data_IF_117899981022
#
_entry.id   IF_117899981022
#
_cell.length_a   1.000
_cell.length_b   1.000
_cell.length_c   1.000
_cell.angle_alpha   90.00
_cell.angle_beta   90.00
_cell.angle_gamma   90.00
#
_symmetry.space_group_name_H-M   'P 1'
#
loop_
_entity.id
_entity.type
_entity.pdbx_description
1 polymer ?
#
# COMPACT_ATOMS: atom_id res chain seq x y z
N UNK A 1 -6.24 -16.88 15.46
CA UNK A 1 -4.74 -16.74 15.23
C UNK A 1 -3.85 -16.02 15.99
N UNK A 2 -2.72 -16.12 16.23
CA UNK A 2 -2.27 -15.23 17.64
C UNK A 2 -1.50 -13.89 16.30
N UNK A 3 -1.57 -13.45 16.96
CA UNK A 3 -0.98 -12.05 16.72
C UNK A 3 -1.32 -11.07 18.35
N UNK A 4 -1.07 -11.78 19.38
CA UNK A 4 -0.43 -10.42 20.58
C UNK A 4 0.82 -11.11 20.52
N UNK A 5 1.31 -11.88 20.36
CA UNK A 5 2.78 -12.18 21.29
C UNK A 5 3.61 -11.31 20.17
N UNK A 6 4.42 -10.79 20.88
CA UNK A 6 5.63 -9.46 20.59
C UNK A 6 7.00 -10.18 19.93
N UNK A 7 7.27 -10.15 18.57
CA UNK A 7 8.13 -10.80 18.28
C UNK A 7 9.71 -9.83 18.16
N UNK A 8 10.71 -10.20 18.20
CA UNK A 8 12.17 -9.43 18.62
C UNK A 8 12.24 -9.35 16.72
N UNK A 9 12.06 -8.29 16.19
CA UNK A 9 12.66 -8.25 14.82
C UNK A 9 13.96 -7.27 14.99
N UNK A 10 14.82 -6.51 15.91
CA UNK A 10 15.98 -6.08 16.04
C UNK A 10 17.30 -7.07 15.87
N UNK A 11 18.32 -6.72 14.96
CA UNK A 11 19.41 -7.35 14.61
C UNK A 11 19.24 -8.41 13.61
N UNK A 12 17.98 -8.28 12.86
CA UNK A 12 17.48 -9.83 11.94
C UNK A 12 17.87 -8.39 10.65
N UNK A 13 18.08 -7.50 10.17
CA UNK A 13 18.28 -6.55 9.21
C UNK A 13 17.25 -6.55 8.60
N UNK A 14 16.02 -6.52 9.60
CA UNK A 14 15.12 -5.77 9.47
C UNK A 14 14.95 -4.15 9.22
N UNK A 15 14.70 -3.77 7.77
CA UNK A 15 14.76 -2.09 7.92
C UNK A 15 13.73 -1.36 8.72
N UNK A 16 13.00 -2.02 8.91
CA UNK A 16 12.04 -1.25 10.05
C UNK A 16 12.30 -0.63 11.38
N UNK A 17 12.94 -2.18 12.03
CA UNK A 17 13.98 -1.94 13.36
C UNK A 17 15.21 -1.25 13.06
N UNK A 18 16.15 -2.09 12.61
CA UNK A 18 17.55 -1.86 12.45
C UNK A 18 18.01 0.03 11.90
N UNK A 19 16.70 0.02 11.45
CA UNK A 19 17.13 1.47 10.83
C UNK A 19 16.36 2.57 10.98
N UNK A 20 15.67 2.22 12.12
CA UNK A 20 14.95 3.32 13.12
C UNK A 20 15.78 4.10 13.95
N UNK A 21 16.43 4.40 14.53
CA UNK A 21 17.66 5.04 14.77
C UNK A 21 18.20 5.96 14.00
N UNK A 22 18.80 5.28 13.12
CA UNK A 22 19.40 5.87 11.76
C UNK A 22 19.01 7.41 10.90
N UNK A 23 17.36 6.76 10.83
CA UNK A 23 17.17 7.73 9.98
C UNK A 23 15.92 8.41 11.05
N UNK A 24 15.19 8.03 12.09
CA UNK A 24 14.39 9.02 12.79
C UNK A 24 15.08 9.23 14.26
N UNK A 25 16.42 9.08 14.57
CA UNK A 25 16.82 9.16 15.87
C UNK A 25 16.18 8.37 16.77
N UNK A 26 15.47 7.61 16.83
CA UNK A 26 14.41 6.30 17.78
C UNK A 26 15.25 5.51 18.45
N UNK A 27 15.23 5.17 19.41
CA UNK A 27 15.87 4.02 20.12
C UNK A 27 15.62 2.68 19.52
N UNK A 28 16.13 1.41 19.08
CA UNK A 28 15.76 0.18 19.22
C UNK A 28 15.02 -0.40 20.12
N UNK A 29 16.26 -0.58 21.07
CA UNK A 29 15.61 -0.81 22.86
C UNK A 29 14.58 -0.44 22.93
N UNK A 30 14.01 0.79 22.63
CA UNK A 30 12.98 1.31 23.69
C UNK A 30 11.78 2.33 22.86
N UNK A 31 12.55 2.56 21.47
CA UNK A 31 10.88 3.05 20.78
C UNK A 31 10.29 2.34 20.01
N UNK A 32 8.85 2.31 19.59
CA UNK A 32 8.75 1.85 18.90
C UNK A 32 8.35 1.92 17.29
N UNK A 33 8.28 1.12 16.76
CA UNK A 33 8.87 1.43 15.02
C UNK A 33 7.27 1.01 14.42
N UNK A 34 6.64 2.52 14.07
CA UNK A 34 5.15 2.17 13.35
C UNK A 34 5.50 3.03 11.96
N UNK A 35 6.77 3.36 11.33
CA UNK A 35 7.42 3.71 10.12
C UNK A 35 6.97 2.95 8.52
N UNK A 36 7.55 1.44 8.54
CA UNK A 36 7.35 0.87 7.19
C UNK A 36 6.06 0.05 7.27
N UNK A 37 5.43 -0.05 6.51
CA UNK A 37 4.45 -0.99 5.96
C UNK A 37 4.08 -2.06 5.57
N UNK A 38 5.23 -2.80 6.63
CA UNK A 38 4.83 -4.24 7.23
C UNK A 38 4.79 -4.36 8.61
N UNK A 39 4.06 -5.47 8.87
CA UNK A 39 3.37 -6.06 10.62
C UNK A 39 4.45 -6.37 10.99
N UNK A 40 3.61 -6.76 12.46
CA UNK A 40 4.70 -7.44 13.26
C UNK A 40 4.38 -9.12 14.01
N UNK A 41 3.42 -9.45 12.65
CA UNK A 41 2.77 -10.80 12.65
C UNK A 41 3.17 -11.75 11.80
N UNK A 42 3.21 -13.27 12.43
CA UNK A 42 3.79 -13.97 11.15
C UNK A 42 2.80 -14.10 10.46
N UNK A 43 3.35 -14.79 8.82
CA UNK A 43 2.29 -15.13 8.21
C UNK A 43 1.17 -16.45 8.44
N UNK A 44 0.04 -16.54 7.58
CA UNK A 44 -0.34 -18.01 8.13
C UNK A 44 0.68 -19.13 7.56
N UNK A 45 0.01 -20.42 8.55
CA UNK A 45 1.06 -21.23 8.66
C UNK A 45 0.85 -21.88 6.95
N UNK A 46 0.31 -21.55 6.53
CA UNK A 46 0.21 -22.40 4.85
C UNK A 46 1.56 -22.19 4.24
N UNK A 47 1.64 -20.32 4.63
CA UNK A 47 3.42 -19.89 3.76
C UNK A 47 4.61 -20.12 4.56
N UNK A 48 4.53 -20.47 5.89
CA UNK A 48 5.13 -21.48 6.74
C UNK A 48 5.80 -22.71 6.00
N UNK A 49 4.90 -23.57 5.85
CA UNK A 49 4.82 -24.90 5.19
C UNK A 49 5.73 -25.29 3.69
N UNK A 50 4.95 -23.68 3.04
CA UNK A 50 5.37 -24.17 2.08
C UNK A 50 7.00 -23.53 1.72
N UNK A 51 7.68 -22.67 2.84
CA UNK A 51 8.75 -22.48 2.90
C UNK A 51 10.05 -23.70 3.09
N UNK A 52 9.07 -24.71 4.61
CA UNK A 52 9.89 -25.49 4.99
C UNK A 52 9.82 -26.43 3.98
N UNK A 53 8.72 -26.59 2.92
CA UNK A 53 9.02 -27.62 1.92
C UNK A 53 10.11 -27.55 0.83
N UNK A 54 9.82 -25.97 0.69
CA UNK A 54 11.10 -25.73 0.04
C UNK A 54 12.79 -25.97 0.86
N UNK A 55 12.82 -25.73 1.57
CA UNK A 55 14.53 -26.24 2.65
C UNK A 55 14.37 -27.76 2.55
N UNK A 56 13.11 -28.39 3.05
CA UNK A 56 13.66 -30.01 2.95
C UNK A 56 13.74 -30.18 1.55
N UNK A 57 13.36 -29.40 0.55
CA UNK A 57 13.80 -30.56 -1.02
C UNK A 57 15.42 -29.64 -1.42
N UNK A 58 15.82 -28.66 -0.83
CA UNK A 58 17.10 -28.25 -0.61
C UNK A 58 17.95 -27.47 -1.93
N UNK A 59 17.36 -27.87 -3.04
CA UNK A 59 17.75 -27.45 -4.46
C UNK A 59 16.93 -26.39 -4.78
N UNK A 60 17.15 -24.81 -4.93
CA UNK A 60 16.58 -23.85 -5.72
C UNK A 60 17.25 -23.52 -7.10
N UNK A 61 16.05 -24.40 -7.78
CA UNK A 61 16.52 -23.92 -8.85
C UNK A 61 15.54 -22.66 -9.98
N UNK A 62 15.36 -22.71 -11.37
CA UNK A 62 14.30 -21.72 -11.65
C UNK A 62 13.33 -22.35 -11.84
N UNK A 63 12.35 -21.12 -11.54
CA UNK A 63 10.61 -21.47 -11.37
C UNK A 63 9.86 -21.97 -13.19
N UNK A 64 9.70 -22.86 -13.23
CA UNK A 64 9.41 -23.71 -14.28
C UNK A 64 7.62 -23.43 -14.81
N UNK A 65 7.08 -24.35 -14.38
CA UNK A 65 5.55 -24.08 -14.68
C UNK A 65 4.55 -23.39 -13.49
N UNK A 66 4.24 -22.15 -13.92
CA UNK A 66 3.66 -21.26 -13.06
C UNK A 66 2.25 -21.38 -13.24
N UNK A 67 1.54 -22.40 -13.40
CA UNK A 67 -0.10 -22.85 -13.63
C UNK A 67 -0.47 -22.76 -12.34
N UNK A 68 -0.08 -23.12 -11.22
CA UNK A 68 -0.26 -23.66 -9.76
C UNK A 68 -0.64 -21.93 -9.33
N UNK A 69 0.47 -21.36 -9.63
CA UNK A 69 0.53 -19.51 -8.92
C UNK A 69 -0.71 -19.01 -9.68
N UNK A 70 -0.92 -18.99 -11.02
CA UNK A 70 -1.67 -18.15 -11.79
C UNK A 70 -3.33 -18.49 -11.41
N UNK A 71 -3.51 -20.03 -11.31
CA UNK A 71 -4.68 -20.55 -10.44
C UNK A 71 -5.14 -20.01 -9.41
N UNK A 72 -3.95 -20.13 -8.45
CA UNK A 72 -4.21 -19.26 -7.06
C UNK A 72 -4.59 -17.77 -7.30
N UNK A 73 -4.13 -17.04 -7.84
CA UNK A 73 -3.86 -15.27 -7.96
C UNK A 73 -5.47 -15.52 -8.65
N UNK A 74 -6.02 -16.27 -9.31
CA UNK A 74 -7.27 -16.25 -9.98
C UNK A 74 -8.64 -16.94 -8.89
N UNK A 75 -8.44 -17.56 -8.62
CA UNK A 75 -9.12 -18.31 -7.22
C UNK A 75 -9.64 -17.06 -6.19
N UNK A 76 -8.00 -16.42 -5.90
CA UNK A 76 -8.27 -15.49 -4.92
C UNK A 76 -8.82 -14.14 -5.47
N UNK A 77 -8.79 -13.86 -6.96
CA UNK A 77 -9.36 -12.63 -7.68
C UNK A 77 -11.05 -12.79 -7.33
N UNK A 78 -11.44 -13.84 -7.62
CA UNK A 78 -12.50 -14.29 -8.15
C UNK A 78 -13.75 -14.51 -6.92
N UNK A 79 -13.13 -15.43 -5.68
CA UNK A 79 -13.21 -15.61 -4.21
C UNK A 79 -13.55 -14.52 -3.66
N UNK A 80 -12.78 -13.46 -3.70
CA UNK A 80 -12.46 -12.50 -2.86
C UNK A 80 -12.85 -11.24 -3.08
N UNK A 81 -12.71 -10.99 -4.54
CA UNK A 81 -13.26 -9.43 -5.01
C UNK A 81 -14.41 -9.87 -6.26
N UNK A 82 -14.87 -10.74 -6.49
CA UNK A 82 -16.00 -11.55 -7.36
C UNK A 82 -15.29 -10.61 -9.32
N UNK A 83 -14.10 -10.73 -8.87
CA UNK A 83 -12.98 -10.20 -10.55
C UNK A 83 -12.66 -11.77 -11.18
N UNK A 84 -13.31 -12.12 -12.31
CA UNK A 84 -12.41 -13.09 -13.11
C UNK A 84 -11.72 -12.33 -14.03
N UNK A 85 -10.62 -13.47 -13.97
CA UNK A 85 -8.48 -13.02 -14.63
C UNK A 85 -8.30 -14.39 -15.36
N UNK A 86 -7.94 -14.08 -16.59
CA UNK A 86 -7.03 -15.06 -17.16
C UNK A 86 -6.26 -15.33 -16.84
N UNK A 87 -5.68 -16.39 -17.44
CA UNK A 87 -4.15 -16.59 -17.16
C UNK A 87 -2.88 -15.71 -17.56
N UNK A 88 -3.15 -15.36 -19.28
CA UNK A 88 -2.17 -14.87 -19.97
C UNK A 88 -2.73 -13.16 -19.85
N UNK A 89 -3.39 -12.81 -18.72
CA UNK A 89 -3.39 -11.46 -18.49
C UNK A 89 -2.52 -11.35 -17.54
N UNK A 90 -2.18 -12.52 -16.34
CA UNK A 90 -1.13 -11.71 -15.36
C UNK A 90 0.02 -12.49 -15.72
N UNK A 91 0.78 -11.22 -15.26
CA UNK A 91 2.73 -11.13 -15.34
C UNK A 91 2.90 -10.75 -13.80
N UNK A 92 4.29 -11.66 -13.62
CA UNK A 92 4.78 -11.47 -12.48
C UNK A 92 5.75 -10.72 -12.36
N UNK A 93 5.81 -9.61 -11.04
CA UNK A 93 6.96 -8.83 -11.36
C UNK A 93 7.43 -8.74 -9.80
N UNK A 94 8.81 -8.24 -9.83
CA UNK A 94 9.70 -7.95 -7.90
C UNK A 94 9.05 -7.40 -7.22
N UNK A 95 7.04 -7.36 -7.07
CA UNK A 95 6.53 -6.20 -6.36
C UNK A 95 6.43 -5.51 -7.26
N UNK A 96 5.20 -4.76 -7.01
CA UNK A 96 4.54 -3.49 -7.24
C UNK A 96 5.25 -2.41 -7.81
N UNK A 97 6.24 -1.97 -6.79
CA UNK A 97 6.96 -0.80 -7.17
C UNK A 97 7.98 -1.07 -8.66
N UNK A 98 8.21 -2.34 -8.74
CA UNK A 98 9.04 -2.66 -9.91
C UNK A 98 7.92 -3.03 -11.27
N UNK A 99 6.73 -3.24 -10.55
CA UNK A 99 5.84 -3.43 -11.81
C UNK A 99 5.22 -1.99 -12.54
N UNK A 100 5.24 -1.43 -11.78
CA UNK A 100 4.47 0.01 -11.55
C UNK A 100 6.19 1.03 -12.45
N UNK A 101 7.47 1.22 -12.37
CA UNK A 101 8.03 1.03 -13.14
C UNK A 101 8.49 0.64 -14.28
N UNK A 102 8.03 -0.32 -14.71
CA UNK A 102 7.87 -0.71 -15.80
C UNK A 102 6.96 -0.23 -16.51
N UNK A 103 5.75 -0.19 -15.88
CA UNK A 103 4.76 0.42 -16.77
C UNK A 103 4.59 1.79 -16.96
N UNK A 104 5.33 2.76 -16.29
CA UNK A 104 6.11 4.31 -16.71
C UNK A 104 7.21 4.06 -17.73
N UNK A 105 7.79 2.73 -17.78
CA UNK A 105 9.18 2.49 -19.13
C UNK A 105 7.98 1.94 -20.34
N UNK A 106 7.28 1.35 -20.09
CA UNK A 106 6.82 1.02 -21.08
C UNK A 106 5.58 1.73 -21.76
N UNK A 107 4.72 2.52 -20.99
CA UNK A 107 3.24 3.36 -21.55
C UNK A 107 3.74 4.75 -21.76
N UNK A 108 4.85 5.69 -21.35
CA UNK A 108 5.62 6.39 -21.08
C UNK A 108 6.96 7.10 -21.96
N UNK A 109 7.37 8.24 -22.30
CA UNK A 109 8.36 8.68 -22.57
C UNK A 109 9.12 9.60 -21.82
N UNK A 110 10.48 9.71 -21.65
CA UNK A 110 11.14 10.85 -20.64
C UNK A 110 10.16 12.30 -20.70
N UNK A 111 10.03 12.68 -20.16
CA UNK A 111 9.36 14.11 -20.29
C UNK A 111 7.98 14.24 -20.12
N UNK A 112 7.14 12.73 -20.55
CA UNK A 112 5.88 13.36 -20.02
C UNK A 112 5.25 13.13 -18.58
N UNK A 113 4.62 13.47 -18.31
CA UNK A 113 3.54 13.74 -17.07
C UNK A 113 2.59 12.45 -16.74
N UNK A 114 3.16 12.19 -15.48
CA UNK A 114 2.43 11.09 -14.65
C UNK A 114 1.81 11.72 -13.67
N UNK A 115 0.56 11.22 -13.16
CA UNK A 115 -0.94 12.44 -12.80
C UNK A 115 -0.57 11.31 -10.84
N UNK A 116 -0.58 12.16 -10.29
CA UNK A 116 -1.02 10.99 -8.52
C UNK A 116 -2.05 11.71 -7.75
N UNK A 117 -2.65 11.68 -7.26
CA UNK A 117 -3.74 11.70 -6.30
C UNK A 117 -2.75 12.14 -4.81
N UNK A 118 -2.34 13.44 -4.78
CA UNK A 118 -1.50 13.57 -3.29
C UNK A 118 -2.64 14.40 -2.23
N UNK A 119 -2.02 13.44 -1.09
CA UNK A 119 -0.87 12.41 -0.29
C UNK A 119 -0.89 11.14 -1.13
N UNK A 120 -0.07 10.61 -1.54
CA UNK A 120 -0.04 9.38 -1.93
C UNK A 120 1.57 8.99 -1.53
N UNK A 121 1.84 7.63 -1.57
CA UNK A 121 2.94 6.21 -1.54
C UNK A 121 3.97 6.74 -2.20
N UNK A 122 5.14 7.36 -1.22
CA UNK A 122 5.82 7.86 -1.76
C UNK A 122 6.85 7.72 -2.99
N UNK A 123 7.35 6.50 -3.32
CA UNK A 123 7.48 5.42 -3.92
C UNK A 123 6.86 6.05 -5.34
N UNK A 124 5.55 6.19 -5.83
CA UNK A 124 5.46 6.69 -6.69
C UNK A 124 6.30 7.85 -7.33
N UNK A 125 5.74 8.47 -6.70
CA UNK A 125 6.80 10.38 -7.03
C UNK A 125 8.29 9.91 -7.52
N UNK A 126 9.14 8.84 -6.63
CA UNK A 126 10.26 8.38 -6.39
C UNK A 126 10.94 7.93 -7.75
N UNK A 127 9.82 6.58 -8.06
CA UNK A 127 10.18 6.05 -9.39
C UNK A 127 10.14 6.82 -10.46
N UNK A 128 9.00 7.68 -10.77
CA UNK A 128 8.48 9.16 -11.70
C UNK A 128 9.69 9.35 -12.04
N UNK A 129 10.05 10.45 -11.06
CA UNK A 129 11.49 11.13 -11.44
C UNK A 129 12.38 10.87 -11.86
N UNK A 130 12.82 9.41 -10.90
CA UNK A 130 13.69 8.36 -11.45
C UNK A 130 13.82 7.83 -12.91
N UNK A 131 13.03 7.92 -13.17
CA UNK A 131 12.58 6.91 -14.92
C UNK A 131 12.79 8.43 -15.89
N UNK A 132 12.52 9.92 -15.18
CA UNK A 132 13.02 10.88 -16.27
C UNK A 132 11.53 11.54 -16.76
N UNK A 133 10.83 10.98 -16.12
CA UNK A 133 9.24 11.23 -16.14
C UNK A 133 8.90 12.92 -15.05
N UNK A 134 7.88 13.64 -15.55
CA UNK A 134 7.02 14.51 -14.57
C UNK A 134 5.96 13.82 -13.67
N UNK A 135 6.19 14.75 -12.29
CA UNK A 135 4.95 14.22 -11.38
C UNK A 135 3.88 15.31 -11.85
N UNK A 136 3.11 14.77 -11.91
CA UNK A 136 1.52 16.13 -12.41
C UNK A 136 0.68 15.43 -10.64
N UNK A 137 0.71 16.45 -9.82
CA UNK A 137 0.10 16.42 -8.14
C UNK A 137 -1.28 17.09 -8.78
N UNK A 138 -2.25 16.26 -8.28
CA UNK A 138 -3.40 16.39 -8.36
C UNK A 138 -4.26 16.19 -6.67
N UNK A 139 -4.10 16.91 -6.16
CA UNK A 139 -4.46 16.88 -4.57
C UNK A 139 -5.45 16.33 -4.07
N UNK A 140 -5.94 15.56 -3.08
CA UNK A 140 -7.20 15.58 -2.95
C UNK A 140 -7.47 16.46 -1.43
N UNK A 141 -9.00 16.75 -1.40
CA UNK A 141 -9.29 17.73 -0.59
C UNK A 141 -9.87 16.93 0.70
N UNK A 142 -10.13 17.64 1.80
CA UNK A 142 -10.40 16.89 2.77
C UNK A 142 -11.64 17.75 2.71
N UNK A 143 -12.76 16.32 3.17
CA UNK A 143 -14.32 17.25 3.29
C UNK A 143 -14.99 15.96 4.76
N UNK A 144 -15.51 16.76 5.80
CA UNK A 144 -15.78 16.26 6.71
C UNK A 144 -14.55 15.00 7.48
N UNK A 145 -13.52 15.41 7.17
CA UNK A 145 -12.42 14.43 7.87
C UNK A 145 -12.15 13.27 6.79
N UNK A 146 -12.42 13.10 5.29
CA UNK A 146 -11.99 12.12 4.08
C UNK A 146 -11.26 12.67 3.59
N UNK A 147 -10.63 12.14 2.39
CA UNK A 147 -10.09 12.78 1.41
C UNK A 147 -11.31 12.30 0.40
N UNK A 148 -11.59 13.41 -0.68
CA UNK A 148 -11.76 13.41 -2.04
C UNK A 148 -11.62 13.78 -3.09
N UNK A 149 -11.83 13.42 -4.47
CA UNK A 149 -11.67 13.48 -5.68
C UNK A 149 -12.18 14.78 -5.99
N UNK A 150 -11.06 15.93 -6.65
CA UNK A 150 -11.91 17.05 -7.25
C UNK A 150 -11.41 17.40 -8.65
N UNK A 151 -12.07 16.32 -9.58
CA UNK A 151 -11.82 16.21 -10.13
C UNK A 151 -11.93 17.40 -11.53
N UNK A 152 -12.54 18.86 -10.76
CA UNK A 152 -12.39 19.83 -12.03
C UNK A 152 -11.39 20.51 -11.61
N UNK A 153 -10.79 20.59 -10.36
CA UNK A 153 -9.66 21.27 -9.87
C UNK A 153 -8.34 20.39 -10.53
N UNK A 154 -8.84 19.00 -10.99
CA UNK A 154 -7.30 18.43 -11.56
C UNK A 154 -7.52 18.70 -13.00
N UNK A 155 -9.11 18.77 -13.77
CA UNK A 155 -8.78 19.00 -15.32
C UNK A 155 -8.07 20.53 -15.26
N UNK A 156 -8.57 21.51 -14.68
CA UNK A 156 -7.35 22.88 -14.52
C UNK A 156 -5.57 22.39 -14.43
N UNK A 157 -5.61 21.34 -13.87
CA UNK A 157 -3.65 21.50 -13.66
C UNK A 157 -3.35 20.78 -15.16
N UNK A 158 -4.04 19.89 -15.96
CA UNK A 158 -3.72 19.53 -16.83
C UNK A 158 -3.03 20.12 -18.11
N UNK A 159 -1.92 19.93 -18.41
CA UNK A 159 -1.33 20.53 -19.41
C UNK A 159 -1.13 19.59 -20.91
N UNK A 160 -1.63 18.67 -21.25
CA UNK A 160 -2.04 17.52 -22.46
C UNK A 160 -0.82 16.95 -22.60
N UNK A 161 0.28 16.82 -21.73
CA UNK A 161 1.94 16.32 -21.92
C UNK A 161 1.57 14.99 -21.05
N UNK A 162 0.93 14.68 -20.23
CA UNK A 162 0.41 13.45 -19.10
C UNK A 162 0.08 12.37 -20.27
N UNK A 163 0.38 11.07 -19.48
CA UNK A 163 0.39 9.62 -20.44
C UNK A 163 -0.59 8.72 -19.52
N UNK A 164 -0.01 8.87 -18.02
CA UNK A 164 -0.64 7.80 -17.17
C UNK A 164 -1.17 8.90 -15.84
N UNK A 165 -2.15 7.49 -15.23
CA UNK A 165 -2.55 8.14 -13.93
C UNK A 165 -2.29 6.93 -12.67
N UNK A 166 -1.55 7.19 -11.55
CA UNK A 166 -1.33 5.96 -11.02
C UNK A 166 -2.14 6.23 -9.90
N UNK A 167 -3.22 5.24 -9.34
CA UNK A 167 -4.39 5.24 -8.28
C UNK A 167 -3.66 4.22 -7.39
N UNK A 168 -3.84 4.92 -5.79
CA UNK A 168 -3.87 3.59 -5.21
C UNK A 168 -4.90 3.89 -4.35
N UNK A 169 -5.51 2.00 -4.69
CA UNK A 169 -6.61 1.66 -4.00
C UNK A 169 -6.65 0.14 -3.65
N UNK A 170 -7.22 0.68 -2.49
CA UNK A 170 -7.54 1.98 -1.49
C UNK A 170 -6.32 2.02 -1.00
N UNK A 171 -6.74 3.47 -0.79
CA UNK A 171 -5.67 4.94 -0.79
C UNK A 171 -4.51 4.50 0.35
N UNK A 172 -3.37 4.67 0.82
CA UNK A 172 -2.20 4.97 1.06
C UNK A 172 -1.65 6.70 1.23
N UNK A 173 -1.53 7.30 1.92
CA UNK A 173 -1.51 7.19 3.39
C UNK A 173 -3.10 7.04 4.45
N UNK A 174 -3.95 7.91 3.57
CA UNK A 174 -5.60 8.54 3.49
C UNK A 174 -6.31 7.04 4.18
N UNK A 175 -6.41 6.06 4.12
CA UNK A 175 -6.84 4.25 4.08
C UNK A 175 -8.21 4.84 4.05
N UNK A 176 -8.49 5.27 2.63
CA UNK A 176 -9.26 5.35 2.11
C UNK A 176 -10.29 3.99 0.91
N UNK A 177 -11.69 3.70 1.17
CA UNK A 177 -11.78 3.10 0.21
C UNK A 177 -12.88 3.54 -0.76
N UNK A 178 -12.34 3.69 -2.18
CA UNK A 178 -13.09 4.44 -2.93
C UNK A 178 -14.72 3.86 -3.48
N UNK A 179 -15.25 5.22 -3.68
CA UNK A 179 -16.87 4.47 -3.98
C UNK A 179 -16.79 4.11 -5.66
N UNK A 180 -17.76 3.72 -5.80
CA UNK A 180 -17.96 3.11 -7.54
C UNK A 180 -17.95 4.51 -8.14
N UNK A 181 -18.76 5.71 -7.27
CA UNK A 181 -18.61 7.09 -7.92
C UNK A 181 -17.09 7.53 -8.07
N UNK A 182 -16.45 7.74 -7.05
CA UNK A 182 -15.60 8.00 -6.96
C UNK A 182 -14.71 7.35 -8.40
N UNK A 183 -14.47 5.83 -8.54
CA UNK A 183 -13.88 5.14 -9.56
C UNK A 183 -14.65 5.31 -11.24
N UNK A 184 -15.60 5.69 -11.21
CA UNK A 184 -16.34 6.15 -12.70
C UNK A 184 -15.56 7.64 -12.82
N UNK A 185 -15.41 8.61 -11.88
CA UNK A 185 -14.73 9.52 -12.11
C UNK A 185 -13.60 9.77 -12.61
N UNK A 186 -12.88 8.63 -11.67
CA UNK A 186 -11.20 8.38 -12.28
C UNK A 186 -11.25 7.32 -13.68
N UNK A 187 -12.28 7.03 -13.91
CA UNK A 187 -12.52 6.88 -15.22
C UNK A 187 -12.42 7.42 -16.42
N UNK A 188 -13.15 8.28 -16.36
CA UNK A 188 -13.76 9.26 -16.94
C UNK A 188 -12.86 10.49 -17.16
N UNK A 189 -12.00 10.84 -16.01
CA UNK A 189 -10.86 11.56 -16.17
C UNK A 189 -9.70 10.97 -16.58
N UNK A 190 -9.31 9.89 -16.96
CA UNK A 190 -8.42 8.92 -17.83
C UNK A 190 -8.95 9.01 -19.33
N UNK A 191 -10.03 8.67 -19.44
CA UNK A 191 -10.33 8.97 -20.99
C UNK A 191 -10.64 10.19 -21.52
N UNK A 192 -10.63 11.30 -20.82
CA UNK A 192 -11.23 12.78 -21.44
C UNK A 192 -9.61 13.04 -21.32
N UNK A 193 -8.65 12.66 -20.77
CA UNK A 193 -7.00 12.96 -20.89
C UNK A 193 -6.32 11.96 -21.59
N UNK A 194 -7.29 11.58 -21.91
CA UNK A 194 -6.13 9.96 -23.15
C UNK A 194 -4.99 9.56 -22.08
N UNK A 195 -5.46 8.92 -21.38
CA UNK A 195 -4.40 8.65 -19.96
C UNK A 195 -4.61 7.10 -19.66
N UNK A 196 -3.25 6.31 -19.57
CA UNK A 196 -3.40 4.98 -19.55
C UNK A 196 -3.44 4.87 -17.69
N UNK A 197 -4.03 4.30 -16.88
CA UNK A 197 -4.35 3.93 -15.70
C UNK A 197 -3.99 2.94 -14.81
N UNK A 198 -3.05 2.94 -14.18
CA UNK A 198 -2.87 2.28 -12.98
C UNK A 198 -3.01 1.89 -12.24
N UNK A 199 -3.78 1.10 -11.78
CA UNK A 199 -4.54 0.75 -9.82
C UNK A 199 -3.82 -0.04 -9.68
N UNK A 200 -2.97 0.50 -8.22
CA UNK A 200 -2.32 -0.29 -7.30
C UNK A 200 -2.98 -0.36 -6.31
N UNK A 201 -3.88 -2.00 -6.50
CA UNK A 201 -4.19 -2.25 -5.27
C UNK A 201 -4.17 -3.11 -4.59
N UNK A 202 -2.82 -3.01 -4.21
CA UNK A 202 -1.87 -3.78 -3.22
C UNK A 202 -2.73 -3.97 -1.96
N UNK A 203 -3.72 -2.93 -1.29
CA UNK A 203 -4.51 -2.94 -0.28
C UNK A 203 -5.52 -3.72 0.35
N UNK A 204 -5.87 -4.34 -1.14
CA UNK A 204 -7.57 -4.59 -1.35
C UNK A 204 -7.96 -5.46 -0.37
N UNK A 205 -7.56 -6.27 0.08
CA UNK A 205 -7.96 -7.27 0.99
C UNK A 205 -7.50 -6.76 2.57
N UNK A 206 -7.33 -5.81 2.78
CA UNK A 206 -6.99 -5.29 4.13
C UNK A 206 -8.20 -3.89 4.33
N UNK A 207 -9.47 -3.96 4.56
CA UNK A 207 -10.57 -3.69 4.40
C UNK A 207 -10.93 -3.68 5.71
N UNK A 208 -11.24 -2.93 6.22
CA UNK A 208 -11.94 -2.76 7.79
C UNK A 208 -13.75 -3.42 7.84
N UNK A 209 -14.11 -3.75 8.64
CA UNK A 209 -15.68 -4.09 8.71
C UNK A 209 -16.61 -3.50 8.33
N UNK A 210 -17.63 -3.56 7.72
CA UNK A 210 -18.50 -2.86 7.27
C UNK A 210 -18.08 -1.86 5.60
N UNK A 211 -16.66 -1.88 4.92
CA UNK A 211 -16.02 -1.31 4.01
C UNK A 211 -16.61 -2.65 2.89
N UNK A 212 -16.17 -2.04 1.78
CA UNK A 212 -15.99 -3.11 0.23
C UNK A 212 -14.89 -2.47 -0.25
N UNK A 213 -14.03 -2.92 -0.50
CA UNK A 213 -13.23 -2.85 -1.96
C UNK A 213 -13.94 -3.31 -3.22
N UNK A 214 -13.71 -2.17 -3.81
CA UNK A 214 -14.52 -2.90 -5.45
C UNK A 214 -13.12 -2.18 -6.71
N UNK A 215 -12.65 -3.86 -7.52
CA UNK A 215 -11.44 -3.67 -7.75
C UNK A 215 -12.09 -2.82 -9.31
N UNK A 216 -11.27 -1.91 -9.56
CA UNK A 216 -11.18 -1.12 -10.84
C UNK A 216 -11.92 -1.84 -12.08
N UNK A 217 -11.39 -2.79 -12.83
CA UNK A 217 -12.01 -3.44 -13.37
C UNK A 217 -13.71 -3.97 -13.49
N UNK A 218 -14.50 -4.31 -12.09
CA UNK A 218 -15.31 -4.56 -12.25
C UNK A 218 -15.73 -2.59 -11.54
N UNK A 219 -15.65 -1.70 -11.26
CA UNK A 219 -16.30 -0.62 -11.52
C UNK A 219 -16.42 0.13 -12.44
N UNK A 220 -15.43 -0.10 -13.44
CA UNK A 220 -15.45 0.88 -14.96
C UNK A 220 -14.57 0.25 -15.91
N UNK A 221 -15.59 -1.44 -16.40
CA UNK A 221 -15.10 -2.37 -17.28
C UNK A 221 -15.47 -1.36 -18.73
N UNK A 222 -15.48 -0.36 -19.16
CA UNK A 222 -15.20 0.76 -20.51
C UNK A 222 -13.68 1.08 -20.37
N UNK A 223 -13.51 1.12 -19.63
CA UNK A 223 -12.03 1.62 -19.56
C UNK A 223 -10.39 0.29 -20.02
N UNK A 224 -11.10 -0.96 -20.07
CA UNK A 224 -10.08 -2.11 -20.25
C UNK A 224 -9.07 -1.73 -21.19
N UNK A 225 -9.45 -1.11 -22.63
CA UNK A 225 -8.26 -0.65 -23.10
C UNK A 225 -6.96 0.45 -23.08
N UNK A 226 -7.06 0.84 -21.48
CA UNK A 226 -6.26 1.65 -20.57
C UNK A 226 -6.14 1.54 -19.73
N UNK A 227 -6.51 -0.04 -19.14
CA UNK A 227 -6.32 0.05 -17.41
C UNK A 227 -5.00 -1.16 -17.40
N UNK A 228 -4.03 -0.90 -16.38
CA UNK A 228 -3.26 -1.81 -15.80
C UNK A 228 -3.56 -1.93 -14.22
N UNK A 229 -4.42 -3.30 -14.08
CA UNK A 229 -4.11 -3.77 -12.76
C UNK A 229 -3.10 -3.98 -11.56
N UNK A 230 -2.85 -3.67 -10.75
CA UNK A 230 -1.79 -4.34 -9.60
C UNK A 230 -2.53 -5.02 -8.83
N UNK A 231 -1.57 -5.91 -8.39
CA UNK A 231 -2.32 -6.54 -6.87
C UNK A 231 -1.17 -7.38 -6.28
N UNK A 232 -0.84 -7.68 -5.03
CA UNK A 232 -0.33 -8.51 -4.20
C UNK A 232 -0.49 -8.89 -3.19
N UNK A 233 0.39 -10.47 -2.54
CA UNK A 233 0.29 -11.32 -1.22
C UNK A 233 0.70 -10.24 -0.41
N UNK A 234 1.73 -9.61 -0.67
CA UNK A 234 2.81 -9.19 0.32
C UNK A 234 2.49 -8.15 1.30
N UNK A 235 1.22 -7.13 0.75
CA UNK A 235 1.07 -6.70 2.33
C UNK A 235 -0.33 -6.95 3.00
N UNK A 236 -0.95 -8.19 2.40
CA UNK A 236 -1.81 -8.98 2.65
C UNK A 236 -1.64 -9.94 3.99
N UNK A 237 -0.40 -10.55 3.41
CA UNK A 237 0.11 -11.78 4.35
C UNK A 237 1.36 -11.61 4.85
N UNK A 238 1.77 -10.50 4.98
CA UNK A 238 3.69 -9.55 5.56
C UNK A 238 4.36 -10.60 5.02
N UNK A 239 4.59 -10.96 4.09
CA UNK A 239 5.57 -11.20 3.25
C UNK A 239 6.06 -10.44 2.11
N UNK A 240 6.13 -8.85 2.34
CA UNK A 240 6.83 -7.93 1.77
C UNK A 240 8.27 -8.34 1.05
N UNK A 241 8.96 -9.15 2.11
CA UNK A 241 10.39 -9.78 1.49
C UNK A 241 10.85 -10.45 0.14
N UNK A 242 9.16 -11.14 0.34
CA UNK A 242 8.87 -12.41 -0.82
C UNK A 242 9.26 -11.29 -2.35
N UNK A 243 9.29 -10.47 -2.44
CA UNK A 243 9.35 -9.39 -3.85
C UNK A 243 8.37 -10.18 -4.67
N UNK A 244 7.03 -10.43 -4.72
CA UNK A 244 6.47 -10.82 -6.11
C UNK A 244 5.11 -9.89 -5.97
N UNK A 245 4.93 -9.50 -7.36
CA UNK A 245 3.46 -8.84 -7.44
C UNK A 245 2.91 -9.20 -8.75
N UNK A 246 1.85 -8.91 -9.08
CA UNK A 246 0.95 -9.60 -10.31
C UNK A 246 0.79 -7.95 -10.98
N UNK A 247 0.94 -7.83 -12.45
CA UNK A 247 0.68 -6.86 -13.25
C UNK A 247 -0.55 -7.46 -14.20
N UNK A 248 -2.01 -7.07 -14.38
CA UNK A 248 -2.54 -7.78 -14.56
C UNK A 248 -3.25 -6.87 -16.02
N UNK A 249 -3.59 -7.29 -17.06
CA UNK A 249 -4.06 -6.32 -18.45
C UNK A 249 -4.27 -7.10 -18.74
N UNK A 250 -6.18 -6.69 -19.12
CA UNK A 250 -6.68 -6.97 -20.13
C UNK A 250 -6.40 -7.39 -21.52
N UNK A 251 -6.35 -5.94 -22.14
CA UNK A 251 -6.16 -5.27 -23.08
C UNK A 251 -5.12 -5.64 -23.60
N UNK A 252 -5.57 -6.82 -25.50
CA UNK A 252 -4.11 -7.06 -25.93
C UNK A 252 -3.25 -6.86 -26.28
N UNK A 253 -3.34 -5.42 -26.87
CA UNK A 253 -2.11 -4.38 -27.06
C UNK A 253 -1.09 -3.77 -26.20
N UNK A 254 -1.98 -3.51 -24.79
CA UNK A 254 -1.55 -3.10 -23.99
C UNK A 254 -0.15 -4.54 -23.26
N UNK A 255 -0.96 -5.57 -23.19
CA UNK A 255 0.17 -6.84 -22.84
C UNK A 255 0.54 -7.13 -23.76
N UNK A 256 1.02 -7.36 -25.07
CA UNK A 256 1.85 -7.24 -25.96
C UNK A 256 3.05 -6.94 -25.69
N UNK A 257 2.77 -4.99 -25.16
CA UNK A 257 3.88 -4.13 -25.04
C UNK A 257 4.48 -4.46 -24.12
N UNK A 258 3.74 -4.57 -22.92
CA UNK A 258 4.37 -5.21 -21.43
C UNK A 258 4.97 -6.29 -21.26
N UNK A 259 4.56 -7.15 -22.16
CA UNK A 259 5.51 -8.18 -21.89
C UNK A 259 6.86 -7.95 -23.12
N UNK A 260 6.56 -7.58 -24.15
CA UNK A 260 8.31 -7.02 -24.98
C UNK A 260 9.00 -6.55 -23.66
N UNK A 261 8.32 -5.86 -22.97
CA UNK A 261 9.42 -5.04 -21.84
C UNK A 261 9.77 -5.93 -20.82
N UNK A 262 8.97 -6.96 -20.09
CA UNK A 262 9.54 -8.54 -19.69
C UNK A 262 10.59 -8.61 -20.10
N UNK A 263 10.05 -8.95 -21.63
CA UNK A 263 11.72 -10.27 -22.07
C UNK A 263 13.21 -9.20 -22.21
N UNK A 264 12.66 -7.87 -22.28
CA UNK A 264 13.85 -7.37 -22.51
C UNK A 264 14.48 -6.66 -21.55
N UNK A 265 13.86 -6.72 -20.52
CA UNK A 265 14.38 -6.62 -19.12
C UNK A 265 14.82 -7.81 -18.35
N UNK A 266 14.52 -8.66 -19.04
CA UNK A 266 15.09 -10.38 -18.95
C UNK A 266 14.65 -10.83 -16.99
N UNK A 267 13.27 -10.31 -16.65
CA UNK A 267 12.67 -10.39 -15.53
C UNK A 267 11.72 -12.12 -15.61
N UNK A 268 12.58 -12.63 -14.65
CA UNK A 268 12.28 -13.50 -13.97
C UNK A 268 11.68 -14.08 -12.33
N UNK A 269 10.98 -14.81 -12.28
CA UNK A 269 9.88 -14.58 -10.83
C UNK A 269 11.01 -15.39 -10.20
N UNK A 270 10.75 -14.70 -8.75
CA UNK A 270 11.09 -14.93 -7.42
C UNK A 270 10.34 -16.64 -6.83
N UNK A 271 11.21 -17.68 -7.44
CA UNK A 271 10.63 -19.02 -6.78
C UNK A 271 10.10 -18.53 -5.38
N UNK A 272 10.72 -18.27 -4.39
CA UNK A 272 10.62 -18.36 -3.16
C UNK A 272 9.09 -17.53 -2.87
N UNK A 273 8.79 -16.26 -3.64
CA UNK A 273 7.87 -15.59 -3.44
C UNK A 273 6.78 -16.36 -4.29
N UNK A 274 6.92 -16.92 -5.19
CA UNK A 274 6.09 -17.75 -6.00
C UNK A 274 5.33 -18.85 -5.09
N UNK A 275 5.96 -19.57 -4.53
CA UNK A 275 5.88 -20.54 -3.43
C UNK A 275 5.09 -20.24 -2.13
N UNK A 276 5.81 -19.13 -1.49
CA UNK A 276 4.63 -18.13 -0.51
C UNK A 276 2.99 -17.54 -1.73
N UNK A 277 3.42 -17.08 -2.59
CA UNK A 277 1.88 -17.00 -2.72
C UNK A 277 1.06 -17.51 -2.97
N UNK A 278 1.57 -18.63 -3.85
CA UNK A 278 0.12 -19.97 -4.22
C UNK A 278 0.09 -20.43 -2.74
N UNK A 279 0.51 -20.40 -1.90
CA UNK A 279 0.28 -20.87 -0.52
C UNK A 279 -0.75 -20.03 0.07
N UNK A 280 -0.27 -18.69 -0.23
CA UNK A 280 -1.10 -17.61 0.72
C UNK A 280 -2.61 -17.46 0.09
N UNK A 281 -2.56 -17.78 -1.28
CA UNK A 281 -3.97 -17.42 -1.80
C UNK A 281 -4.57 -18.68 -1.61
N UNK A 282 -5.19 -19.51 -0.54
CA UNK A 282 -5.64 -20.35 -0.05
C UNK A 282 -7.26 -19.97 0.52
N UNK A 283 -7.38 -21.23 1.08
CA UNK A 283 -8.63 -21.29 2.11
C UNK A 283 -8.51 -20.68 3.25
N UNK A 284 -6.81 -21.55 3.82
CA UNK A 284 -6.58 -20.90 4.89
C UNK A 284 -6.10 -19.63 4.73
N UNK A 285 -5.77 -19.46 3.96
CA UNK A 285 -4.79 -18.12 3.83
C UNK A 285 -5.97 -16.66 3.99
N UNK A 286 -7.30 -17.14 3.48
CA UNK A 286 -8.53 -16.39 3.58
C UNK A 286 -9.12 -16.56 5.06
N UNK A 287 -9.13 -17.30 5.56
CA UNK A 287 -9.67 -17.21 6.84
C UNK A 287 -8.46 -16.77 8.06
N UNK A 288 -7.31 -16.60 7.53
CA UNK A 288 -5.68 -15.90 8.53
C UNK A 288 -6.50 -14.29 8.08
N UNK A 289 -6.49 -13.77 7.01
CA UNK A 289 -6.77 -12.28 6.24
C UNK A 289 -8.31 -11.53 7.57
N UNK A 290 -9.16 -12.77 7.23
CA UNK A 290 -10.17 -12.66 8.02
C UNK A 290 -10.03 -11.97 9.06
N UNK A 291 -9.55 -12.94 9.86
CA UNK A 291 -9.12 -12.86 11.68
C UNK A 291 -8.37 -11.76 11.74
N UNK A 292 -6.84 -11.62 10.61
CA UNK A 292 -6.31 -10.14 10.96
C UNK A 292 -6.79 -8.79 11.09
N UNK A 293 -7.97 -9.24 10.00
CA UNK A 293 -8.76 -7.43 9.78
C UNK A 293 -9.86 -7.49 10.86
N UNK A 294 -10.21 -8.14 11.53
CA UNK A 294 -11.18 -7.53 12.91
C UNK A 294 -9.61 -7.40 13.81
N UNK A 295 -8.37 -7.84 13.69
CA UNK A 295 -7.63 -7.47 14.96
C UNK A 295 -7.31 -6.34 14.78
N UNK A 296 -7.02 -6.04 13.12
CA UNK A 296 -6.47 -4.94 13.32
C UNK A 296 -7.59 -3.51 13.42
N UNK A 297 -8.81 -3.49 13.21
CA UNK A 297 -10.07 -2.97 13.32
C UNK A 297 -9.99 -2.63 14.84
N UNK A 298 -9.79 -3.16 15.29
CA UNK A 298 -9.74 -3.33 17.06
C UNK A 298 -8.60 -2.74 17.20
N UNK A 299 -7.45 -2.57 16.66
CA UNK A 299 -6.62 -1.87 16.61
C UNK A 299 -6.48 0.02 17.00
N UNK A 300 -7.33 0.04 15.16
CA UNK A 300 -7.90 1.46 14.96
C UNK A 300 -8.88 1.84 16.04
N UNK A 301 -9.70 0.98 16.25
CA UNK A 301 -10.47 1.59 17.59
C UNK A 301 -9.94 2.01 18.74
N UNK A 302 -8.98 1.70 19.29
CA UNK A 302 -7.87 1.71 20.54
C UNK A 302 -7.31 3.51 20.00
N UNK A 303 -6.32 2.96 18.99
CA UNK A 303 -5.78 4.22 18.53
C UNK A 303 -6.95 5.04 18.28
N UNK A 304 -7.81 5.56 17.34
CA UNK A 304 -8.89 6.49 17.10
C UNK A 304 -9.05 7.05 18.54
N UNK A 305 -9.50 6.23 19.31
CA UNK A 305 -10.11 6.53 20.68
C UNK A 305 -8.99 7.64 21.18
N UNK A 306 -7.45 7.14 21.99
CA UNK A 306 -6.84 7.88 22.02
C UNK A 306 -6.22 8.73 21.42
N UNK A 307 -5.72 9.18 20.66
CA UNK A 307 -5.34 9.80 19.47
C UNK A 307 -6.62 11.11 19.50
N UNK A 308 -7.56 11.07 18.97
CA UNK A 308 -8.64 12.31 18.94
C UNK A 308 -9.36 12.51 20.77
N UNK A 309 -8.22 11.50 21.59
CA UNK A 309 -8.70 12.64 22.75
C UNK A 309 -7.49 13.88 23.28
N UNK A 310 -6.75 13.34 22.43
CA UNK A 310 -5.37 14.53 22.75
C UNK A 310 -6.25 15.99 21.76
N UNK A 311 -6.11 16.77 22.19
CA UNK A 311 -7.06 18.39 21.43
C UNK A 311 -5.82 19.08 20.54
N UNK A 312 -6.68 19.06 19.76
CA UNK A 312 -5.91 19.75 18.15
C UNK A 312 -5.94 17.87 17.07
N UNK A 313 -5.42 16.66 17.96
CA UNK A 313 -5.09 15.95 16.92
C UNK A 313 -6.63 15.33 16.38
N UNK A 314 -5.76 14.80 15.26
CA UNK A 314 -7.47 13.75 14.45
C UNK A 314 -6.64 12.56 13.67
N UNK A 315 -7.05 11.67 14.27
CA UNK A 315 -6.74 10.39 13.39
C UNK A 315 -7.71 10.43 12.21
N UNK A 316 -7.33 10.49 10.74
CA UNK A 316 -8.40 10.11 9.88
C UNK A 316 -9.10 8.70 9.57
N UNK A 317 -10.13 8.92 9.28
CA UNK A 317 -11.28 7.36 9.90
C UNK A 317 -10.64 6.91 8.75
N UNK A 318 -10.09 5.13 8.92
CA UNK A 318 -9.49 4.44 8.85
C UNK A 318 -10.50 3.24 8.35
N UNK A 319 -10.49 3.45 6.71
CA UNK A 319 -11.08 2.47 6.06
C UNK A 319 -10.57 1.33 5.64
N UNK A 320 -9.57 1.11 5.36
CA UNK A 320 -8.45 0.16 4.94
C UNK A 320 -7.13 0.54 4.76
N UNK A 321 -6.24 -0.71 5.01
CA UNK A 321 -4.95 -0.63 5.31
C UNK A 321 -4.49 -0.86 6.54
N UNK A 322 -3.62 -0.62 7.07
CA UNK A 322 -3.22 -0.73 8.82
C UNK A 322 -2.18 0.28 9.06
N UNK A 323 -2.62 1.04 7.98
CA UNK A 323 -1.73 2.88 8.35
C UNK A 323 -2.60 3.99 8.65
N UNK A 324 -2.86 4.58 10.06
CA UNK A 324 -3.25 5.41 10.52
C UNK A 324 -2.92 6.80 10.30
N UNK A 325 -3.69 7.59 9.40
CA UNK A 325 -3.44 8.64 9.37
C UNK A 325 -3.61 10.03 9.58
N UNK A 326 -2.71 10.62 10.71
CA UNK A 326 -2.82 11.33 11.72
C UNK A 326 -2.62 13.13 11.39
N UNK A 327 -3.50 14.02 11.58
CA UNK A 327 -3.15 15.45 11.31
C UNK A 327 -2.76 16.11 12.26
N UNK A 328 -2.35 17.02 12.99
CA UNK A 328 -1.72 17.83 14.14
C UNK A 328 -1.43 19.40 13.29
N UNK A 329 -2.44 19.12 12.55
CA UNK A 329 -2.40 21.15 12.03
C UNK A 329 -3.43 21.95 13.13
N UNK A 330 -4.52 21.47 13.43
CA UNK A 330 -5.00 22.63 14.32
C UNK A 330 -4.47 22.81 15.79
N UNK A 331 -2.96 22.06 15.91
CA UNK A 331 -2.13 22.37 17.18
C UNK A 331 -1.43 23.60 16.72
N UNK A 332 -1.28 23.87 15.90
CA UNK A 332 -0.73 25.19 15.40
C UNK A 332 1.04 25.32 15.78
N UNK A 333 1.44 24.13 15.87
CA UNK A 333 2.67 23.78 16.31
C UNK A 333 4.00 23.80 14.46
N UNK A 334 4.52 23.77 15.00
CA UNK A 334 5.58 23.75 13.39
C UNK A 334 5.98 22.43 13.04
N UNK A 335 5.63 22.25 12.70
CA UNK A 335 5.80 20.60 11.78
C UNK A 335 7.60 19.82 12.40
N UNK A 336 8.52 20.55 12.45
CA UNK A 336 9.34 19.86 12.95
C UNK A 336 9.34 19.75 14.89
N UNK A 337 8.88 20.38 15.08
CA UNK A 337 8.41 20.46 16.96
C UNK A 337 7.40 19.30 17.20
N UNK A 338 6.44 19.24 16.03
CA UNK A 338 5.33 17.94 16.07
C UNK A 338 6.53 16.38 15.99
N UNK A 339 7.12 16.81 15.00
CA UNK A 339 8.29 15.09 15.12
C UNK A 339 9.32 14.97 15.73
N UNK A 340 9.67 16.27 16.60
CA UNK A 340 10.24 15.97 17.80
C UNK A 340 10.01 15.63 19.31
N UNK A 341 8.76 16.25 19.19
CA UNK A 341 8.17 15.45 20.04
C UNK A 341 7.43 13.74 20.25
N UNK A 342 6.84 13.61 18.40
CA UNK A 342 6.66 12.37 18.46
C UNK A 342 8.33 11.33 18.66
N UNK A 343 8.98 11.91 17.55
CA UNK A 343 10.26 10.95 18.02
C UNK A 343 11.26 10.82 19.05
N UNK A 344 11.45 12.19 19.62
CA UNK A 344 12.35 11.95 20.68
C UNK A 344 11.44 12.08 22.17
N UNK A 345 10.46 12.47 22.20
CA UNK A 345 10.25 12.32 23.53
C UNK A 345 8.73 10.88 23.56
N UNK A 346 8.00 11.13 22.93
CA UNK A 346 7.41 9.91 22.53
C UNK A 346 8.07 8.43 22.25
N UNK A 347 9.37 8.77 21.46
CA UNK A 347 10.29 7.86 21.25
C UNK A 347 9.29 6.74 20.28
N UNK A 348 8.92 7.08 19.03
CA UNK A 348 7.89 6.47 18.20
C UNK A 348 8.48 7.10 16.90
N UNK A 349 9.28 6.23 16.23
CA UNK A 349 9.34 6.39 14.77
C UNK A 349 8.03 6.19 13.69
N UNK A 350 7.52 7.20 13.09
CA UNK A 350 6.38 7.30 11.94
C UNK A 350 6.95 8.11 10.61
N UNK A 351 6.38 7.65 9.52
CA UNK A 351 6.49 8.24 8.17
C UNK A 351 6.06 9.92 8.53
N UNK A 352 7.06 10.81 8.11
CA UNK A 352 6.70 11.98 7.70
C UNK A 352 5.91 12.38 6.67
N UNK A 353 4.26 13.27 6.80
CA UNK A 353 3.71 13.52 5.98
C UNK A 353 4.05 14.19 4.37
N UNK A 354 4.73 15.27 4.79
CA UNK A 354 5.86 16.00 3.64
C UNK A 354 6.38 15.23 2.47
N UNK A 355 7.09 13.81 2.77
CA UNK A 355 7.50 12.61 1.72
C UNK A 355 6.46 12.04 1.60
N UNK A 356 4.98 12.26 1.13
CA UNK A 356 3.71 11.71 0.14
C UNK A 356 3.46 13.13 -0.63
N UNK A 357 3.99 13.73 -0.45
CA UNK A 357 3.43 15.14 -1.67
C UNK A 357 2.47 16.55 -0.68
N UNK A 358 2.14 17.36 -1.91
CA UNK A 358 1.47 18.28 -1.54
C UNK A 358 0.02 17.72 -0.69
N UNK A 359 -0.30 18.45 0.56
CA UNK A 359 -1.14 17.70 1.34
C UNK A 359 -1.26 16.79 2.58
N UNK A 360 0.16 16.86 2.44
CA UNK A 360 0.83 16.20 3.67
C UNK A 360 1.26 16.74 4.79
N UNK A 361 1.77 18.03 4.70
CA UNK A 361 2.51 19.38 5.49
C UNK A 361 2.23 18.70 7.16
N UNK A 362 1.09 18.71 7.62
CA UNK A 362 0.37 18.73 8.64
C UNK A 362 0.57 17.20 9.69
N UNK A 363 0.53 16.02 8.69
CA UNK A 363 0.11 14.79 8.79
C UNK A 363 1.64 14.13 9.13
N UNK A 364 1.54 13.12 9.92
CA UNK A 364 2.45 11.63 10.01
C UNK A 364 1.47 10.25 10.13
N UNK A 365 2.55 9.37 9.88
CA UNK A 365 1.70 8.01 9.43
C UNK A 365 2.04 6.79 10.75
N UNK A 366 1.13 6.27 11.10
CA UNK A 366 1.69 5.40 11.77
C UNK A 366 1.26 4.02 11.52
N UNK A 367 1.95 3.17 11.60
CA UNK A 367 1.61 1.56 11.67
C UNK A 367 0.97 0.52 12.46
N UNK A 368 -0.18 0.50 12.18
CA UNK A 368 -0.99 -0.06 13.55
C UNK A 368 -1.23 -1.74 13.45
N UNK A 369 -0.44 -2.39 12.02
CA UNK A 369 0.04 -4.16 12.15
C UNK A 369 0.85 -4.51 13.05
N UNK A 370 0.46 -4.31 13.92
CA UNK A 370 1.28 -4.79 15.22
C UNK A 370 0.22 -5.37 16.55
N UNK A 371 1.50 -5.89 17.62
CA UNK A 371 0.25 -6.50 18.85
C UNK A 371 -0.39 -5.32 19.50
N UNK A 372 -1.56 -5.44 19.82
CA UNK A 372 -2.42 -4.53 20.42
C UNK A 372 -1.81 -3.74 21.53
N UNK A 373 -1.18 -4.84 22.49
CA UNK A 373 -0.45 -3.74 23.50
C UNK A 373 0.90 -3.06 23.53
N UNK A 374 1.28 -2.65 22.02
CA UNK A 374 2.11 -1.91 20.94
C UNK A 374 0.91 -0.57 20.62
N UNK A 375 0.05 -0.65 20.52
CA UNK A 375 -1.18 0.12 19.87
C UNK A 375 -1.46 0.93 21.33
N UNK A 376 -1.73 0.30 22.37
CA UNK A 376 -1.77 0.66 23.62
C UNK A 376 -0.72 1.94 24.22
N UNK A 377 0.36 1.34 24.57
CA UNK A 377 1.36 1.62 24.32
C UNK A 377 1.87 3.14 23.68
N UNK A 378 1.83 2.93 22.38
CA UNK A 378 2.01 4.07 21.75
C UNK A 378 0.83 5.41 21.89
N UNK A 379 -0.27 5.23 22.25
CA UNK A 379 -1.37 5.54 22.46
C UNK A 379 -0.90 6.41 23.75
N UNK A 380 -0.79 5.78 25.06
CA UNK A 380 0.18 6.31 26.35
C UNK A 380 0.91 7.26 26.36
N UNK A 381 2.32 6.90 25.36
CA UNK A 381 3.04 7.55 24.95
C UNK A 381 3.01 9.20 24.15
N UNK A 382 2.02 9.27 23.24
CA UNK A 382 1.44 9.92 22.83
C UNK A 382 0.44 11.26 23.20
N UNK A 383 -0.13 10.63 24.00
CA UNK A 383 -0.92 11.59 25.44
C UNK A 383 -0.06 11.85 26.30
N UNK A 384 1.21 11.11 26.94
CA UNK A 384 1.95 11.65 27.51
C UNK A 384 3.15 13.04 26.63
N UNK A 385 3.41 12.59 25.78
CA UNK A 385 4.61 13.80 24.67
C UNK A 385 3.62 14.88 24.78
N UNK A 386 2.05 15.01 24.50
CA UNK A 386 1.01 16.15 24.49
C UNK A 386 0.51 16.45 25.44
N UNK A 387 0.71 16.05 26.79
CA UNK A 387 0.30 16.73 27.72
C UNK A 387 -0.26 17.87 28.19
N UNK A 388 0.66 18.46 27.81
CA UNK A 388 0.72 20.22 27.71
C UNK A 388 -0.68 20.77 27.03
N UNK A 389 -1.37 19.98 25.87
CA UNK A 389 -2.09 20.39 25.03
C UNK A 389 -3.85 20.36 25.97
N UNK A 390 -3.50 19.24 26.85
CA UNK A 390 -4.90 18.38 27.82
C UNK A 390 -5.64 19.48 29.12
#
# INVERSE_FOLDING_TARGET
MDFDTVHNRFGTHCVKWDMMQPLYGVPAETGLAMWVADMEFRPPHCVQAALEKMLAHGIYGYYGDDAEYLDAVRWWMQTRHGWSVDRDQIFTTHGLVNGTAMCIDTFTRPGDGVVLTTPVYHAFSRIIKAAGRQVVECPLSIVDGHYEMDFAAWDARMTGTERMFILCSPHNPGGRVWTAEELHGVAAFCQRHDLILVSDEIHHDLVMPGQRHLPMPIAAPQIADRLVMMTATTKTFNIAGAHSGNVIIADPALRARFADRMMAMGLSPNSFGLHMATAAYSPEGAAWVDDLVQYIDGNRQVFDAGINAIPGLRSMPLQATYLAWVDFGAIGMPQADVIDRVQKTAQIATNHGTAFGMGGESFLRFNLGCPRATVVEAVARMQAAFADLQ
#
